data_IF_295938641173
#
_entry.id   IF_295938641173
#
_cell.length_a   1.000
_cell.length_b   1.000
_cell.length_c   1.000
_cell.angle_alpha   90.00
_cell.angle_beta   90.00
_cell.angle_gamma   90.00
#
_symmetry.space_group_name_H-M   'P 1'
#
loop_
_entity.id
_entity.type
_entity.pdbx_description
1 polymer ?
#
# COMPACT_ATOMS: atom_id res chain seq x y z
N UNK A 1 -9.68 -10.45 -26.05
CA UNK A 1 -7.94 -10.34 -25.65
C UNK A 1 -7.89 -9.79 -24.21
N UNK A 2 -6.72 -10.41 -23.91
CA UNK A 2 -6.37 -10.45 -22.44
C UNK A 2 -5.91 -9.21 -21.62
N UNK A 3 -6.48 -8.52 -20.93
CA UNK A 3 -6.01 -7.14 -20.35
C UNK A 3 -4.52 -7.61 -19.63
N UNK A 4 -3.52 -6.79 -19.84
CA UNK A 4 -2.32 -6.80 -18.98
C UNK A 4 -2.45 -6.94 -17.31
N UNK A 5 -3.23 -6.23 -16.91
CA UNK A 5 -4.35 -6.83 -15.46
C UNK A 5 -5.21 -7.05 -15.87
N UNK A 6 -6.01 -8.04 -14.42
CA UNK A 6 -7.15 -8.12 -14.46
C UNK A 6 -8.08 -6.88 -13.96
N UNK A 7 -9.09 -6.61 -14.40
CA UNK A 7 -9.87 -5.18 -14.40
C UNK A 7 -10.33 -5.50 -12.70
N UNK A 8 -10.54 -5.02 -11.97
CA UNK A 8 -11.13 -5.12 -10.81
C UNK A 8 -12.72 -5.53 -10.74
N UNK A 9 -13.14 -6.00 -10.05
CA UNK A 9 -14.34 -6.36 -10.26
C UNK A 9 -15.22 -5.90 -8.77
N UNK A 10 -16.38 -4.70 -9.68
CA UNK A 10 -17.30 -3.96 -8.11
C UNK A 10 -16.31 -2.81 -8.35
N UNK A 11 -15.37 -2.53 -8.47
CA UNK A 11 -14.79 -0.63 -8.35
C UNK A 11 -15.65 0.15 -8.66
N UNK A 12 -16.54 0.56 -8.69
CA UNK A 12 -17.66 1.52 -8.48
C UNK A 12 -17.49 2.27 -7.34
N UNK A 13 -17.62 1.10 -6.39
CA UNK A 13 -18.14 1.86 -5.01
C UNK A 13 -16.63 2.31 -4.29
N UNK A 14 -15.47 2.26 -5.07
CA UNK A 14 -14.54 2.81 -4.11
C UNK A 14 -13.95 3.97 -5.03
N UNK A 15 -14.38 3.72 -6.18
CA UNK A 15 -14.26 5.13 -6.88
C UNK A 15 -15.51 5.96 -7.07
N UNK A 16 -16.29 5.89 -6.60
CA UNK A 16 -17.54 6.17 -6.04
C UNK A 16 -17.23 7.39 -4.82
N UNK A 17 -16.35 6.60 -3.82
CA UNK A 17 -15.84 7.74 -2.69
C UNK A 17 -14.67 8.16 -2.88
N UNK A 18 -14.48 8.10 -3.69
CA UNK A 18 -13.13 8.65 -4.36
C UNK A 18 -13.68 9.95 -4.78
N UNK A 19 -14.47 10.00 -5.91
CA UNK A 19 -14.85 11.33 -6.73
C UNK A 19 -15.60 12.55 -5.37
N UNK A 20 -16.28 11.55 -4.31
CA UNK A 20 -17.34 12.68 -3.44
C UNK A 20 -16.22 12.95 -2.22
N UNK A 21 -14.75 12.88 -2.25
CA UNK A 21 -13.62 13.62 -1.54
C UNK A 21 -13.03 14.33 -2.02
N UNK A 22 -13.17 15.56 -2.33
CA UNK A 22 -12.16 16.57 -3.20
C UNK A 22 -10.59 16.39 -2.95
N UNK A 23 -10.08 15.91 -1.56
CA UNK A 23 -9.16 15.99 -0.94
C UNK A 23 -8.63 14.54 -1.75
N UNK A 24 -9.01 13.49 -1.57
CA UNK A 24 -8.59 12.25 -2.20
C UNK A 24 -8.52 12.68 -3.73
N UNK A 25 -9.20 13.33 -4.54
CA UNK A 25 -9.20 13.29 -6.02
C UNK A 25 -8.12 14.33 -6.44
N UNK A 26 -8.11 15.51 -5.14
CA UNK A 26 -6.59 16.32 -5.22
C UNK A 26 -4.99 15.58 -4.78
N UNK A 27 -5.38 14.56 -4.39
CA UNK A 27 -4.10 13.64 -3.81
C UNK A 27 -3.48 12.61 -4.68
N UNK A 28 -4.69 12.39 -6.00
CA UNK A 28 -5.14 11.18 -7.20
C UNK A 28 -3.97 12.12 -8.47
N UNK A 29 -4.43 12.84 -8.50
CA UNK A 29 -4.07 13.84 -9.71
C UNK A 29 -2.90 14.26 -9.15
N UNK A 30 -2.13 14.92 -8.11
CA UNK A 30 -1.07 15.19 -7.56
C UNK A 30 0.44 14.14 -7.97
N UNK A 31 -0.33 12.85 -7.37
CA UNK A 31 0.54 11.49 -7.74
C UNK A 31 0.37 11.43 -9.06
N UNK A 32 -0.45 11.61 -10.01
CA UNK A 32 -0.44 11.22 -11.03
C UNK A 32 0.26 12.02 -11.88
N UNK A 33 0.63 13.57 -11.61
CA UNK A 33 1.64 14.13 -12.27
C UNK A 33 3.02 14.17 -11.86
N UNK A 34 2.64 14.24 -10.87
CA UNK A 34 4.00 14.12 -9.79
C UNK A 34 5.18 12.86 -10.52
N UNK A 35 4.27 11.62 -11.08
CA UNK A 35 5.46 9.91 -11.54
C UNK A 35 5.08 10.48 -13.09
N UNK A 36 4.68 11.32 -14.02
CA UNK A 36 4.95 11.64 -14.89
C UNK A 36 5.95 12.75 -14.89
N UNK A 37 6.09 13.58 -13.97
CA UNK A 37 7.52 14.68 -14.09
C UNK A 37 8.47 13.97 -13.41
N UNK A 38 8.78 12.60 -13.18
CA UNK A 38 9.47 12.19 -12.74
C UNK A 38 11.07 12.00 -13.23
N UNK A 39 10.14 11.47 -14.91
CA UNK A 39 11.86 10.35 -15.73
C UNK A 39 13.02 11.67 -15.90
N UNK A 40 13.81 11.79 -15.17
CA UNK A 40 14.85 12.65 -15.49
C UNK A 40 15.74 12.02 -16.64
N UNK A 41 15.48 10.40 -16.56
CA UNK A 41 16.76 9.33 -17.55
C UNK A 41 16.32 9.59 -18.97
N UNK A 42 14.56 10.04 -19.24
CA UNK A 42 13.79 9.98 -21.02
C UNK A 42 14.70 11.35 -21.26
N UNK A 43 15.16 11.55 -22.42
CA UNK A 43 16.04 12.84 -23.24
C UNK A 43 14.54 13.90 -23.23
N UNK A 44 14.01 14.52 -22.35
CA UNK A 44 12.76 15.72 -22.45
C UNK A 44 11.74 14.89 -20.93
N UNK A 45 12.21 14.05 -20.11
CA UNK A 45 11.14 13.62 -19.27
C UNK A 45 9.67 12.94 -19.82
N UNK A 46 9.44 12.51 -20.95
CA UNK A 46 8.85 11.78 -21.97
C UNK A 46 8.47 10.59 -22.64
N UNK A 47 8.17 9.69 -22.48
CA UNK A 47 8.00 8.99 -23.69
C UNK A 47 8.02 9.61 -25.24
N UNK A 48 9.19 8.53 -26.10
CA UNK A 48 9.29 8.84 -27.40
C UNK A 48 7.34 9.51 -28.66
N UNK A 49 7.20 10.37 -29.31
CA UNK A 49 6.21 10.14 -29.49
C UNK A 49 5.54 9.62 -30.13
N UNK A 50 5.97 8.60 -31.09
CA UNK A 50 5.55 7.30 -31.51
C UNK A 50 5.42 6.39 -30.67
N UNK A 51 5.98 5.84 -29.93
CA UNK A 51 5.90 5.03 -28.71
C UNK A 51 4.30 5.68 -27.79
N UNK A 52 4.35 7.17 -27.75
CA UNK A 52 3.14 7.35 -27.31
C UNK A 52 1.76 7.12 -27.76
N UNK A 53 2.19 7.68 -29.35
CA UNK A 53 1.13 7.38 -29.79
C UNK A 53 -0.13 5.97 -29.70
N UNK A 54 1.94 4.90 -29.84
CA UNK A 54 0.94 3.45 -30.07
C UNK A 54 0.77 3.07 -28.93
N UNK A 55 0.92 3.59 -27.53
CA UNK A 55 0.03 2.99 -26.64
C UNK A 55 -1.20 3.73 -26.11
N UNK A 56 -1.37 4.62 -26.64
CA UNK A 56 -2.65 5.57 -26.76
C UNK A 56 -3.38 4.60 -27.93
N UNK A 57 -2.86 4.30 -28.78
CA UNK A 57 -3.81 3.31 -29.78
C UNK A 57 -4.51 2.07 -29.59
N UNK A 58 -2.95 1.34 -28.36
CA UNK A 58 -3.42 0.04 -28.36
C UNK A 58 -4.43 -0.03 -26.91
N UNK A 59 -3.85 1.08 -25.85
CA UNK A 59 -5.08 1.40 -25.04
C UNK A 59 -6.46 1.34 -25.62
N UNK A 60 -6.37 2.38 -26.26
CA UNK A 60 -7.68 2.33 -27.03
C UNK A 60 -8.67 1.23 -28.22
N UNK A 61 -7.58 0.48 -28.60
CA UNK A 61 -8.42 -1.03 -28.98
C UNK A 61 -8.23 -1.93 -28.46
N UNK A 62 -7.46 -1.65 -27.04
CA UNK A 62 -7.68 -3.32 -26.29
C UNK A 62 -8.81 -3.06 -25.06
N UNK A 63 -9.07 -1.69 -24.82
CA UNK A 63 -9.67 -1.18 -23.75
C UNK A 63 -8.92 -1.30 -22.22
N UNK A 64 -7.66 -1.22 -22.81
CA UNK A 64 -6.81 -1.18 -21.55
C UNK A 64 -5.92 0.45 -21.06
N UNK A 65 -6.71 0.57 -20.29
CA UNK A 65 -6.28 2.02 -19.44
C UNK A 65 -4.79 1.80 -18.61
N UNK A 66 -4.69 0.76 -18.20
CA UNK A 66 -3.42 0.30 -17.41
C UNK A 66 -1.96 0.19 -17.99
N UNK A 67 -1.93 -0.40 -19.21
CA UNK A 67 -1.29 -0.38 -20.10
C UNK A 67 -0.53 0.77 -20.79
N UNK A 68 -1.69 2.20 -20.72
CA UNK A 68 -1.58 3.37 -21.47
C UNK A 68 -0.68 3.83 -19.90
N UNK A 69 -1.46 3.80 -19.20
CA UNK A 69 -0.87 4.47 -17.43
C UNK A 69 0.80 3.89 -16.99
N UNK A 70 0.83 2.63 -17.02
CA UNK A 70 2.08 2.04 -17.29
C UNK A 70 3.11 2.44 -18.04
N UNK A 71 2.46 3.12 -19.54
CA UNK A 71 3.78 3.77 -20.59
C UNK A 71 4.03 5.12 -19.59
N UNK A 72 2.82 5.60 -19.56
CA UNK A 72 3.20 7.16 -19.07
C UNK A 72 3.33 7.61 -17.71
N UNK A 73 3.11 7.29 -16.62
CA UNK A 73 3.54 6.95 -15.30
C UNK A 73 3.78 6.17 -14.65
N UNK A 74 4.51 5.26 -14.77
CA UNK A 74 5.15 4.28 -14.37
C UNK A 74 4.33 3.82 -13.38
N UNK A 75 2.98 2.96 -13.26
CA UNK A 75 1.99 2.69 -12.76
C UNK A 75 0.94 2.28 -12.90
N UNK A 76 0.54 1.04 -12.52
CA UNK A 76 -0.97 0.54 -12.90
C UNK A 76 -2.26 1.63 -12.26
N UNK A 77 -3.86 1.51 -12.38
CA UNK A 77 -4.89 2.27 -12.06
C UNK A 77 -4.67 2.07 -10.63
N UNK A 78 -4.54 0.94 -10.42
CA UNK A 78 -4.44 0.61 -8.42
C UNK A 78 -2.83 1.02 -8.02
N UNK A 79 -1.90 0.60 -8.51
CA UNK A 79 -0.69 1.25 -8.55
C UNK A 79 -0.57 2.66 -7.67
N UNK A 80 -1.54 3.56 -8.76
CA UNK A 80 -2.03 5.17 -8.85
C UNK A 80 -2.78 4.93 -7.37
N UNK A 81 -3.46 4.07 -6.97
CA UNK A 81 -5.01 4.61 -5.80
C UNK A 81 -3.61 4.12 -4.52
N UNK A 82 -2.95 2.77 -4.87
CA UNK A 82 -2.09 2.77 -3.65
C UNK A 82 -1.28 3.76 -3.06
N UNK A 83 -0.62 4.34 -4.02
CA UNK A 83 0.32 5.40 -4.00
C UNK A 83 -0.10 6.61 -3.45
N UNK A 84 -1.20 7.07 -4.22
CA UNK A 84 -2.08 7.95 -3.51
C UNK A 84 -2.62 7.75 -2.32
N UNK A 85 -2.27 6.81 -1.47
CA UNK A 85 -3.19 6.35 0.04
C UNK A 85 -4.39 6.37 0.08
N UNK A 86 -5.20 6.44 -1.18
CA UNK A 86 -6.58 5.96 -1.76
C UNK A 86 -6.85 4.50 -1.90
N UNK A 87 -5.76 3.43 -1.67
CA UNK A 87 -6.35 2.09 -1.61
C UNK A 87 -5.53 1.43 -0.45
N UNK A 88 -5.53 0.74 -0.09
CA UNK A 88 -4.44 -0.34 0.52
C UNK A 88 -4.09 -1.16 0.29
N UNK A 89 -3.01 -1.99 0.67
CA UNK A 89 -1.98 -3.30 0.55
C UNK A 89 -2.62 -4.51 0.76
N UNK A 90 -2.60 -5.62 -0.13
CA UNK A 90 -2.45 -6.59 0.40
C UNK A 90 -1.62 -7.28 1.02
N UNK A 91 -1.76 -7.92 2.01
CA UNK A 91 -1.03 -8.70 3.10
C UNK A 91 -0.29 -9.82 2.05
N UNK A 92 1.29 -9.51 1.70
CA UNK A 92 1.80 -10.89 0.77
C UNK A 92 1.08 -11.17 -0.58
N UNK A 93 0.56 -10.12 -1.24
CA UNK A 93 -0.13 -9.88 -2.45
C UNK A 93 0.83 -10.84 -3.36
N UNK A 94 0.68 -11.62 -4.34
CA UNK A 94 1.41 -12.39 -4.98
C UNK A 94 2.40 -13.35 -4.95
N UNK A 95 2.00 -13.45 -3.60
CA UNK A 95 3.48 -14.32 -2.80
C UNK A 95 4.38 -13.88 -2.70
N UNK A 96 4.56 -12.70 -2.44
CA UNK A 96 6.06 -11.79 -2.38
C UNK A 96 5.33 -11.62 -0.67
N UNK A 97 5.93 -11.79 0.08
CA UNK A 97 6.21 -11.47 1.86
C UNK A 97 6.23 -9.84 1.76
N UNK A 98 4.98 -8.64 2.11
CA UNK A 98 5.07 -7.37 1.86
C UNK A 98 3.83 -7.10 3.19
N UNK A 99 3.86 -6.70 4.53
CA UNK A 99 5.29 -6.01 5.04
C UNK A 99 6.29 -7.37 5.74
N UNK A 100 7.80 -7.28 5.54
CA UNK A 100 8.80 -7.99 6.17
C UNK A 100 8.36 -8.08 7.59
N UNK A 101 8.17 -8.91 8.30
CA UNK A 101 8.48 -8.87 9.69
C UNK A 101 9.81 -8.98 10.20
N UNK A 102 10.73 -8.08 11.25
CA UNK A 102 11.67 -7.88 11.59
C UNK A 102 11.63 -8.60 13.24
N UNK A 103 10.38 -8.65 14.00
CA UNK A 103 10.69 -9.46 15.37
C UNK A 103 9.16 -10.39 15.01
N UNK A 104 9.65 -11.12 15.91
CA UNK A 104 8.95 -12.19 16.68
C UNK A 104 7.36 -11.28 17.50
N UNK A 105 6.45 -12.63 17.54
CA UNK A 105 5.49 -11.96 18.57
C UNK A 105 6.10 -11.19 20.35
N UNK A 106 7.62 -12.01 20.38
CA UNK A 106 7.98 -11.38 22.04
C UNK A 106 8.88 -9.96 21.77
N UNK A 107 8.79 -9.55 20.28
CA UNK A 107 9.53 -8.25 19.94
C UNK A 107 10.68 -9.07 19.92
N UNK A 108 11.80 -9.91 19.99
CA UNK A 108 13.08 -10.45 19.61
C UNK A 108 13.09 -10.06 17.72
N UNK A 109 14.43 -9.54 17.68
CA UNK A 109 14.75 -9.35 16.30
C UNK A 109 14.61 -10.67 15.63
N UNK A 110 14.21 -10.91 14.60
CA UNK A 110 14.45 -12.34 13.65
C UNK A 110 15.43 -11.74 12.61
N UNK A 111 16.55 -13.00 12.51
CA UNK A 111 17.39 -12.92 12.07
C UNK A 111 17.06 -12.77 10.25
N UNK A 112 16.92 -12.04 9.98
CA UNK A 112 16.93 -11.51 8.21
C UNK A 112 17.98 -11.48 7.63
N UNK A 113 18.76 -11.94 6.34
CA UNK A 113 19.95 -11.81 5.96
C UNK A 113 20.41 -10.50 5.36
N UNK A 114 18.87 -9.45 4.94
CA UNK A 114 19.09 -8.74 3.79
C UNK A 114 18.46 -8.42 4.42
N UNK A 115 17.85 -6.98 5.83
CA UNK A 115 17.43 -6.37 5.94
C UNK A 115 17.83 -5.73 6.92
N UNK A 116 18.79 -4.47 7.29
CA UNK A 116 19.67 -4.15 8.33
C UNK A 116 18.92 -3.06 9.37
N UNK A 117 18.47 -4.17 10.50
CA UNK A 117 17.63 -2.83 11.33
C UNK A 117 18.59 -2.49 12.33
N UNK A 118 18.55 -1.14 12.62
CA UNK A 118 19.85 -0.22 12.93
C UNK A 118 19.48 -0.40 14.55
N UNK A 119 20.53 -0.27 15.58
CA UNK A 119 20.33 -0.15 17.00
C UNK A 119 19.08 0.60 17.57
N UNK A 120 19.37 1.77 16.74
CA UNK A 120 18.66 3.29 17.00
C UNK A 120 16.59 2.87 16.87
N UNK A 121 16.28 2.29 15.80
CA UNK A 121 15.21 1.56 15.01
C UNK A 121 14.96 0.81 16.22
N UNK A 122 15.38 -0.12 16.25
CA UNK A 122 14.80 -1.52 17.19
C UNK A 122 14.73 -1.48 18.88
N UNK A 123 15.63 0.17 19.57
CA UNK A 123 15.72 0.47 20.64
C UNK A 123 13.77 1.30 20.54
N UNK A 124 14.16 2.24 19.60
CA UNK A 124 12.76 2.83 19.55
C UNK A 124 11.35 1.78 19.59
N UNK A 125 11.81 0.98 18.40
CA UNK A 125 10.56 -0.15 18.70
C UNK A 125 10.34 -0.53 20.20
N UNK A 126 11.41 -0.71 21.01
CA UNK A 126 11.11 -1.93 22.50
C UNK A 126 11.02 -0.61 23.11
N UNK A 127 10.85 0.66 23.04
CA UNK A 127 10.70 1.59 23.82
C UNK A 127 8.66 1.04 24.02
N UNK A 128 8.35 1.53 22.80
CA UNK A 128 6.91 1.61 22.52
C UNK A 128 5.82 0.15 22.51
N UNK A 129 7.04 -1.42 22.57
CA UNK A 129 6.41 -2.78 22.68
C UNK A 129 5.71 -2.76 23.64
N UNK A 130 4.70 -2.96 23.83
CA UNK A 130 4.29 -3.34 25.02
C UNK A 130 2.88 -4.47 24.91
N UNK A 131 3.12 -5.58 25.43
CA UNK A 131 1.92 -6.87 25.22
C UNK A 131 0.60 -6.69 25.62
N UNK A 132 0.27 -5.28 26.69
CA UNK A 132 -0.46 -4.90 27.78
C UNK A 132 -1.62 -4.49 26.56
N UNK A 133 -1.60 -3.73 25.51
CA UNK A 133 -2.58 -3.22 24.86
C UNK A 133 -3.79 -3.95 23.74
N UNK A 134 -3.41 -5.07 23.90
CA UNK A 134 -4.45 -5.93 22.90
C UNK A 134 -4.20 -5.76 21.32
N UNK A 135 -3.43 -5.08 20.88
CA UNK A 135 -2.90 -4.76 19.72
C UNK A 135 -1.60 -5.58 19.20
N UNK A 136 -1.55 -6.67 18.38
CA UNK A 136 -0.55 -7.21 17.79
C UNK A 136 0.66 -5.80 17.14
N UNK A 137 1.88 -5.83 17.90
CA UNK A 137 3.02 -4.64 17.60
C UNK A 137 4.37 -5.47 16.98
N UNK A 138 4.85 -5.18 15.77
CA UNK A 138 5.97 -5.77 15.03
C UNK A 138 6.53 -4.72 14.31
N UNK A 139 8.21 -5.19 14.51
CA UNK A 139 8.59 -4.39 13.83
C UNK A 139 8.96 -4.90 12.42
N UNK A 140 8.45 -4.06 11.34
CA UNK A 140 8.20 -4.36 10.20
C UNK A 140 9.25 -3.33 9.11
N UNK A 141 9.41 -4.03 7.70
CA UNK A 141 9.88 -3.67 6.83
C UNK A 141 8.94 -3.49 5.70
N UNK A 142 8.73 -2.27 5.05
CA UNK A 142 7.32 -2.38 4.28
C UNK A 142 7.86 -1.71 2.71
N UNK A 143 7.32 -1.92 1.71
CA UNK A 143 7.72 -0.92 0.75
C UNK A 143 6.33 -0.86 -0.10
N UNK A 144 6.35 -0.14 -0.90
CA UNK A 144 5.19 0.26 -2.26
C UNK A 144 5.64 -0.71 -3.32
N UNK A 145 4.92 -1.27 -4.24
CA UNK A 145 5.17 -1.48 -5.56
C UNK A 145 5.03 -0.43 -6.76
N UNK A 146 5.62 -0.45 -7.50
CA UNK A 146 4.91 0.22 -8.83
C UNK A 146 5.24 -0.67 -10.09
N UNK A 147 4.46 -0.75 -11.29
CA UNK A 147 4.69 -1.71 -12.41
C UNK A 147 5.03 -0.83 -13.63
N UNK A 148 6.04 -0.93 -14.10
CA UNK A 148 6.74 -0.18 -15.47
C UNK A 148 6.84 -1.40 -16.60
N UNK A 149 7.23 -0.49 -17.56
CA UNK A 149 7.78 -1.64 -18.79
C UNK A 149 9.07 -1.92 -18.62
N UNK A 150 9.69 -2.68 -18.45
CA UNK A 150 10.78 -2.70 -19.01
C UNK A 150 11.66 -1.43 -20.46
N UNK A 151 12.61 -0.95 -19.97
CA UNK A 151 12.73 -0.19 -21.30
C UNK A 151 13.71 -0.88 -22.95
N UNK A 152 13.88 -2.05 -22.45
CA UNK A 152 14.32 -2.95 -23.66
C UNK A 152 13.68 -3.97 -23.96
N UNK A 153 12.79 -4.63 -23.04
CA UNK A 153 12.34 -5.76 -23.48
C UNK A 153 10.61 -5.45 -23.77
N UNK A 154 10.29 -4.30 -23.22
CA UNK A 154 9.25 -4.04 -22.76
C UNK A 154 7.90 -5.07 -21.57
N UNK A 155 8.48 -5.83 -21.46
CA UNK A 155 8.08 -6.60 -20.52
C UNK A 155 7.25 -5.93 -18.88
N UNK A 156 6.54 -6.18 -18.68
CA UNK A 156 5.81 -6.02 -17.43
C UNK A 156 6.73 -6.32 -16.26
N UNK A 157 7.57 -4.85 -15.67
CA UNK A 157 8.21 -5.17 -14.68
C UNK A 157 7.43 -4.43 -13.33
N UNK A 158 7.88 -5.48 -12.25
CA UNK A 158 7.42 -4.93 -10.92
C UNK A 158 8.87 -4.16 -9.76
N UNK A 159 8.56 -3.11 -9.41
CA UNK A 159 9.88 -2.36 -8.74
C UNK A 159 9.26 -1.50 -7.05
N UNK A 160 10.10 -2.29 -6.24
CA UNK A 160 10.14 -1.89 -4.79
C UNK A 160 10.34 -0.72 -4.81
N UNK A 161 9.41 0.48 -3.75
CA UNK A 161 10.04 1.86 -3.90
C UNK A 161 9.34 2.35 -2.49
N UNK A 162 9.58 3.37 -1.76
CA UNK A 162 9.41 4.03 -0.48
C UNK A 162 9.44 3.14 0.81
N UNK A 163 10.57 2.33 0.45
CA UNK A 163 11.19 0.96 1.67
C UNK A 163 11.18 2.03 2.92
N UNK A 164 10.92 1.13 4.10
CA UNK A 164 10.90 1.76 5.38
C UNK A 164 10.98 0.61 6.40
N UNK A 165 11.85 0.83 7.23
CA UNK A 165 11.44 0.21 8.68
C UNK A 165 10.32 1.07 9.50
N UNK A 166 9.22 0.69 10.21
CA UNK A 166 8.44 0.62 10.65
C UNK A 166 7.93 0.06 11.56
N UNK A 167 6.52 0.49 12.45
CA UNK A 167 5.79 -0.70 13.38
C UNK A 167 4.49 -0.47 12.45
N UNK A 168 4.57 -2.03 12.29
CA UNK A 168 3.33 -2.83 12.19
C UNK A 168 2.62 -2.62 13.57
N UNK A 169 0.90 -2.13 13.20
CA UNK A 169 -0.11 -2.60 14.12
C UNK A 169 -0.69 -3.49 13.60
N UNK A 170 -1.07 -4.47 14.28
CA UNK A 170 -2.43 -5.58 13.79
C UNK A 170 -3.72 -5.54 14.14
N UNK A 171 -4.09 -5.63 13.47
CA UNK A 171 -5.92 -5.48 14.19
C UNK A 171 -6.94 -6.31 13.70
N UNK A 172 -7.45 -6.93 14.29
CA UNK A 172 -8.88 -7.74 13.49
C UNK A 172 -9.48 -6.85 12.62
N UNK A 173 -10.31 -7.66 11.49
CA UNK A 173 -10.88 -7.05 10.22
C UNK A 173 -12.20 -6.38 10.48
N UNK A 174 -12.62 -5.37 10.12
CA UNK A 174 -13.43 -5.13 10.30
C UNK A 174 -14.89 -6.21 9.75
N UNK A 175 -15.74 -6.50 10.10
CA UNK A 175 -16.80 -6.98 9.96
C UNK A 175 -17.25 -7.35 8.22
N UNK A 176 -17.95 -5.92 7.95
CA UNK A 176 -18.24 -5.04 6.68
C UNK A 176 -17.34 -5.44 5.60
N UNK A 177 -15.64 -5.83 5.78
CA UNK A 177 -14.61 -6.42 5.02
C UNK A 177 -14.80 -7.65 4.76
N UNK A 178 -14.57 -8.81 6.17
CA UNK A 178 -14.94 -9.72 5.78
C UNK A 178 -16.07 -10.76 5.19
N UNK A 179 -17.13 -9.67 4.82
CA UNK A 179 -17.97 -9.83 3.92
C UNK A 179 -18.18 -9.96 2.52
N UNK A 180 -17.09 -9.32 2.21
CA UNK A 180 -16.95 -8.34 0.82
C UNK A 180 -16.44 -9.70 -0.10
N UNK A 181 -16.88 -9.48 -1.38
CA UNK A 181 -16.56 -11.04 -2.27
C UNK A 181 -15.40 -10.72 -3.69
N UNK A 182 -14.96 -9.19 -3.55
CA UNK A 182 -14.26 -8.91 -4.67
C UNK A 182 -13.00 -7.73 -4.10
N UNK A 183 -11.74 -7.39 -4.33
CA UNK A 183 -10.75 -6.79 -3.94
C UNK A 183 -11.23 -5.43 -3.92
N UNK A 184 -11.80 -4.88 -5.04
CA UNK A 184 -11.92 -3.37 -4.89
C UNK A 184 -13.60 -3.03 -3.98
N UNK A 185 -14.35 -4.06 -3.14
CA UNK A 185 -15.06 -3.93 -2.66
C UNK A 185 -14.91 -4.10 -0.93
N UNK A 186 -13.67 -4.80 -0.82
CA UNK A 186 -12.97 -4.71 0.57
C UNK A 186 -11.82 -3.49 0.84
N UNK A 187 -11.34 -2.65 -0.26
CA UNK A 187 -10.71 -1.60 -0.25
C UNK A 187 -12.50 -0.25 -0.47
N UNK A 188 -13.27 -1.05 -0.37
CA UNK A 188 -14.27 0.37 -0.31
C UNK A 188 -14.28 0.33 1.10
N UNK A 189 -14.33 -0.79 1.94
CA UNK A 189 -14.87 -0.95 3.59
C UNK A 189 -13.74 -0.33 4.10
N UNK A 190 -12.70 -0.73 3.46
CA UNK A 190 -11.60 -0.02 4.35
C UNK A 190 -11.10 1.62 4.55
N UNK A 191 -11.97 1.85 2.98
CA UNK A 191 -11.65 3.30 2.71
C UNK A 191 -11.81 4.58 3.55
N UNK A 192 -12.84 4.63 4.42
CA UNK A 192 -13.18 5.25 5.57
C UNK A 192 -12.03 5.40 6.78
N UNK A 193 -11.39 4.47 7.56
CA UNK A 193 -10.52 4.02 8.58
C UNK A 193 -9.65 4.80 7.95
N UNK A 194 -9.14 4.30 6.30
CA UNK A 194 -7.72 5.35 5.84
C UNK A 194 -7.83 6.22 5.32
N UNK A 195 -8.76 6.99 5.05
CA UNK A 195 -8.98 8.63 4.95
C UNK A 195 -8.78 8.68 6.27
N UNK A 196 -9.53 8.32 8.09
CA UNK A 196 -8.89 8.94 8.50
C UNK A 196 -7.88 8.95 9.69
N UNK A 197 -7.39 7.61 8.71
CA UNK A 197 -5.83 7.33 9.22
C UNK A 197 -5.16 8.58 8.47
N UNK A 198 -4.74 8.63 7.10
CA UNK A 198 -4.36 9.87 6.12
C UNK A 198 -4.75 11.37 7.24
N UNK A 199 -5.62 11.44 7.63
CA UNK A 199 -6.08 13.23 7.97
C UNK A 199 -4.83 12.66 9.22
N UNK A 200 -5.14 11.99 10.34
CA UNK A 200 -4.28 12.37 11.84
C UNK A 200 -3.36 11.91 11.53
N UNK A 201 -3.23 10.85 11.29
CA UNK A 201 -1.50 9.88 10.67
C UNK A 201 -0.82 10.27 9.35
N UNK A 202 -0.52 11.15 8.57
CA UNK A 202 -0.43 11.55 7.53
C UNK A 202 0.93 10.27 6.53
N UNK A 203 0.96 9.62 5.60
CA UNK A 203 1.92 8.66 5.38
C UNK A 203 1.88 7.50 5.74
N UNK A 204 0.82 7.09 6.53
CA UNK A 204 0.86 5.70 7.24
C UNK A 204 0.17 4.50 6.39
N UNK A 205 0.80 3.89 5.77
CA UNK A 205 0.25 2.71 5.27
C UNK A 205 -0.80 1.91 5.71
N UNK A 206 -2.14 1.28 4.99
CA UNK A 206 -2.80 0.30 5.54
C UNK A 206 -2.47 -0.79 4.44
N UNK A 207 -2.76 -1.38 5.18
CA UNK A 207 -2.68 -3.68 4.61
C UNK A 207 -3.79 -3.89 5.19
N UNK A 208 -4.51 -4.83 4.71
CA UNK A 208 -5.22 -5.69 4.72
C UNK A 208 -5.46 -7.41 3.77
N UNK A 209 -6.11 -8.03 4.69
CA UNK A 209 -6.27 -9.71 4.03
C UNK A 209 -5.65 -10.52 4.90
N UNK A 210 -6.20 -11.84 4.75
CA UNK A 210 -5.13 -13.25 5.49
C UNK A 210 -3.41 -13.56 5.03
N UNK A 211 -2.90 -13.06 5.92
CA UNK A 211 -1.42 -14.02 5.85
C UNK A 211 -1.05 -13.35 6.69
N UNK A 212 -0.31 -12.90 8.14
CA UNK A 212 0.76 -12.78 8.54
C UNK A 212 1.20 -13.46 9.89
N UNK A 213 0.13 -14.33 10.54
CA UNK A 213 0.55 -14.81 11.43
C UNK A 213 -0.22 -16.25 11.59
N UNK A 214 0.48 -17.89 10.88
CA UNK A 214 0.20 -18.69 11.44
C UNK A 214 0.50 -19.44 12.86
N UNK A 215 -1.08 -19.16 13.36
CA UNK A 215 -1.32 -19.68 14.67
C UNK A 215 -3.10 -20.69 14.18
N UNK A 216 -2.46 -22.29 14.09
CA UNK A 216 -3.25 -23.38 14.58
C UNK A 216 -4.85 -23.37 13.64
N UNK A 217 -4.32 -22.97 12.25
CA UNK A 217 -5.60 -23.37 11.12
C UNK A 217 -6.73 -22.52 11.36
N UNK A 218 -6.88 -21.63 12.58
CA UNK A 218 -7.96 -20.38 12.07
C UNK A 218 -7.08 -19.15 11.06
N UNK A 219 -7.88 -18.95 10.16
CA UNK A 219 -7.65 -17.42 9.07
C UNK A 219 -8.17 -16.77 9.50
N UNK A 220 -7.16 -15.64 10.16
CA UNK A 220 -8.07 -14.68 11.08
C UNK A 220 -7.40 -13.57 9.39
N UNK A 221 -8.71 -12.96 9.12
CA UNK A 221 -8.91 -11.54 8.66
C UNK A 221 -8.41 -10.16 9.29
N UNK A 222 -7.47 -9.49 8.53
CA UNK A 222 -6.38 -8.74 9.82
C UNK A 222 -6.01 -7.31 8.85
N UNK A 223 -6.12 -6.27 9.61
CA UNK A 223 -5.99 -4.94 9.30
C UNK A 223 -4.48 -4.62 9.94
N UNK A 224 -3.91 -4.11 8.76
CA UNK A 224 -2.36 -3.96 9.19
C UNK A 224 -2.27 -2.19 8.88
N UNK A 225 -1.96 -1.55 10.01
CA UNK A 225 -1.04 -0.30 10.03
C UNK A 225 -0.16 0.14 10.33
N UNK A 226 0.69 0.59 9.34
CA UNK A 226 1.96 0.67 9.37
C UNK A 226 2.34 1.70 9.47
N UNK A 227 3.70 2.21 10.36
CA UNK A 227 4.09 3.60 11.26
C UNK A 227 5.42 3.56 10.35
N UNK A 228 5.84 4.13 9.74
CA UNK A 228 7.44 4.75 9.34
C UNK A 228 8.06 5.09 10.46
N UNK A 229 8.88 4.06 11.14
CA UNK A 229 9.94 5.14 11.99
C UNK A 229 10.26 6.11 12.15
N UNK A 230 10.93 6.65 10.93
CA UNK A 230 11.44 7.57 10.62
C UNK A 230 10.60 9.09 10.79
N UNK A 231 9.70 8.33 10.22
CA UNK A 231 8.62 9.82 10.00
C UNK A 231 7.82 9.65 11.89
N UNK A 232 7.31 9.19 11.86
CA UNK A 232 6.95 9.35 13.47
C UNK A 232 7.64 9.35 14.80
N UNK A 233 8.84 9.32 14.55
CA UNK A 233 9.90 9.15 15.74
C UNK A 233 9.72 9.86 17.01
N UNK A 234 9.05 10.80 16.70
CA UNK A 234 9.21 11.99 17.83
C UNK A 234 7.94 11.84 18.62
N UNK A 235 6.45 10.94 18.25
CA UNK A 235 5.33 10.49 18.01
C UNK A 235 5.19 9.48 18.13
N UNK A 236 5.42 8.56 18.41
CA UNK A 236 5.46 7.51 17.93
C UNK A 236 4.37 6.74 18.90
N UNK A 237 4.33 6.74 19.92
CA UNK A 237 3.47 5.94 21.15
C UNK A 237 2.10 6.95 20.78
N UNK A 238 1.93 8.34 20.50
CA UNK A 238 1.09 9.06 20.42
C UNK A 238 0.34 8.59 18.78
N UNK A 239 1.49 7.96 18.14
CA UNK A 239 0.80 7.87 16.78
C UNK A 239 0.12 6.44 16.93
N UNK A 240 0.51 5.33 17.50
CA UNK A 240 0.06 4.21 17.87
C UNK A 240 -1.18 4.46 18.52
N UNK A 241 -2.01 4.81 19.83
CA UNK A 241 -3.07 5.73 20.53
C UNK A 241 -3.60 6.24 19.44
N UNK A 242 -3.38 6.63 18.41
CA UNK A 242 -4.43 7.68 17.22
C UNK A 242 -4.72 6.34 16.31
N UNK A 243 -3.66 5.51 15.76
CA UNK A 243 -3.88 4.42 15.23
C UNK A 243 -5.21 3.48 15.89
N UNK A 244 -5.19 2.98 16.81
CA UNK A 244 -5.81 2.17 17.98
C UNK A 244 -6.99 2.75 17.70
N UNK A 245 -7.23 3.97 18.24
CA UNK A 245 -8.74 4.95 18.18
C UNK A 245 -9.17 4.82 17.42
N UNK A 246 -8.79 5.16 15.85
CA UNK A 246 -9.36 5.35 14.39
C UNK A 246 -9.87 4.16 13.84
N UNK A 247 -8.96 2.67 14.34
CA UNK A 247 -9.66 1.20 13.97
C UNK A 247 -10.50 0.54 15.35
N UNK A 248 -10.96 1.22 16.20
CA UNK A 248 -11.42 0.66 17.23
C UNK A 248 -12.84 1.55 17.16
N UNK A 249 -13.23 2.51 16.72
CA UNK A 249 -14.22 3.49 16.49
C UNK A 249 -14.98 3.02 14.91
N UNK A 250 -14.61 1.95 14.35
CA UNK A 250 -15.23 1.74 13.12
C UNK A 250 -15.05 -0.10 13.39
N UNK A 251 -15.09 -1.00 14.20
CA UNK A 251 -15.15 -2.26 14.67
C UNK A 251 -16.24 -2.35 15.06
#
# INVERSE_FOLDING_TARGET
METIFPREEKADLLFDKILKDPEACERLMQTFYGEIDSDLELVGGYLPPEQFAKALFDAYKNRDLTAFLMAVCKNSMFDLLRNSFLAPFRFNADGQVNPYLLTDEDGNLIQTKEIHVSEKDYNRFKKVFRKEKGVKMYLAYGYRKRHSYDADTMDVMEYKMGEHIGLLLVYELPDTVKQQRTEAQAYAAVWDIMMKLQKDLPRSFVYYGQDSLEDEGQRFDELGVFLPIHRFSERLEKSIDTADKIVHAQA
#
